data_IF_903428704746
#
_entry.id   IF_903428704746
#
_cell.length_a   1.000
_cell.length_b   1.000
_cell.length_c   1.000
_cell.angle_alpha   90.00
_cell.angle_beta   90.00
_cell.angle_gamma   90.00
#
_symmetry.space_group_name_H-M   'P 1'
#
loop_
_entity.id
_entity.type
_entity.pdbx_description
1 polymer ?
#
# COMPACT_ATOMS: atom_id res chain seq x y z
N UNK A 1 -3.49 -43.82 -26.35
CA UNK A 1 -1.90 -43.48 -25.48
C UNK A 1 -2.60 -42.12 -25.27
N UNK A 2 -3.39 -41.49 -24.44
CA UNK A 2 -3.49 -39.48 -24.38
C UNK A 2 -3.23 -39.17 -22.58
N UNK A 3 -2.68 -39.04 -22.57
CA UNK A 3 -2.03 -38.62 -21.17
C UNK A 3 -0.88 -37.54 -20.85
N UNK A 4 -0.59 -36.91 -21.86
CA UNK A 4 0.57 -36.24 -21.37
C UNK A 4 -0.20 -34.38 -21.96
N UNK A 5 -1.21 -33.95 -22.15
CA UNK A 5 -1.65 -32.59 -22.52
C UNK A 5 -2.48 -31.75 -21.12
N UNK A 6 -3.15 -32.87 -20.34
CA UNK A 6 -3.27 -32.25 -18.63
C UNK A 6 -2.33 -32.09 -18.10
N UNK A 7 -1.30 -32.44 -17.77
CA UNK A 7 -0.31 -32.27 -17.05
C UNK A 7 0.37 -30.88 -17.03
N UNK A 8 0.54 -30.61 -18.75
CA UNK A 8 1.34 -29.53 -18.99
C UNK A 8 0.47 -27.86 -18.46
N UNK A 9 -0.48 -28.34 -18.39
CA UNK A 9 -1.39 -26.93 -18.07
C UNK A 9 -1.42 -26.84 -16.96
N UNK A 10 -1.10 -27.74 -16.35
CA UNK A 10 -1.47 -27.75 -14.46
C UNK A 10 0.10 -26.82 -13.94
N UNK A 11 1.05 -26.71 -14.72
CA UNK A 11 2.53 -26.96 -14.49
C UNK A 11 2.76 -25.29 -14.70
N UNK A 12 2.26 -24.67 -15.65
CA UNK A 12 2.31 -23.63 -16.22
C UNK A 12 1.45 -22.30 -15.63
N UNK A 13 0.44 -22.60 -14.38
CA UNK A 13 -0.39 -22.09 -13.63
C UNK A 13 0.47 -21.50 -12.37
N UNK A 14 1.09 -22.89 -11.64
CA UNK A 14 1.86 -22.34 -10.31
C UNK A 14 2.96 -21.22 -10.25
N UNK A 15 3.33 -20.71 -12.02
CA UNK A 15 4.54 -19.95 -11.93
C UNK A 15 4.01 -18.31 -11.93
N UNK A 16 3.18 -17.71 -11.79
CA UNK A 16 2.78 -16.13 -12.43
C UNK A 16 2.55 -15.77 -10.72
N UNK A 17 3.62 -15.32 -10.15
CA UNK A 17 3.35 -14.23 -8.89
C UNK A 17 2.31 -13.95 -8.97
N UNK A 18 1.36 -14.19 -8.09
CA UNK A 18 -0.06 -13.06 -8.51
C UNK A 18 0.50 -11.65 -7.97
N UNK A 19 0.00 -10.41 -8.45
CA UNK A 19 0.25 -8.86 -8.20
C UNK A 19 0.34 -8.79 -6.69
N UNK A 20 -1.18 -9.57 -6.08
CA UNK A 20 -0.97 -9.10 -4.50
C UNK A 20 -0.35 -9.94 -3.76
N UNK A 21 -0.10 -11.29 -4.25
CA UNK A 21 1.21 -11.76 -3.30
C UNK A 21 2.45 -11.21 -3.36
N UNK A 22 3.28 -10.60 -4.42
CA UNK A 22 4.23 -9.71 -4.27
C UNK A 22 3.86 -8.57 -3.61
N UNK A 23 3.04 -7.61 -3.64
CA UNK A 23 2.43 -6.40 -2.99
C UNK A 23 2.45 -6.41 -1.02
N UNK A 24 2.10 -8.01 -1.09
CA UNK A 24 1.09 -8.54 0.71
C UNK A 24 3.35 -8.99 1.08
N UNK A 25 3.74 -9.46 0.42
CA UNK A 25 5.69 -9.99 0.29
C UNK A 25 5.86 -8.72 0.56
N UNK A 26 6.26 -7.49 -0.05
CA UNK A 26 6.84 -6.60 0.20
C UNK A 26 6.46 -5.58 0.88
N UNK A 27 5.08 -5.45 1.66
CA UNK A 27 4.76 -4.75 2.82
C UNK A 27 4.71 -5.61 3.78
N UNK A 28 4.38 -6.78 3.76
CA UNK A 28 5.46 -7.56 5.00
C UNK A 28 6.41 -7.55 5.41
N UNK A 29 7.53 -6.91 4.80
CA UNK A 29 8.84 -6.75 4.96
C UNK A 29 9.45 -5.38 5.39
N UNK A 30 8.72 -4.92 5.06
CA UNK A 30 8.47 -3.19 5.82
C UNK A 30 8.37 -3.22 7.70
N UNK A 31 7.28 -3.83 8.04
CA UNK A 31 6.86 -4.71 9.55
C UNK A 31 8.32 -4.58 10.18
N UNK A 32 9.27 -5.90 9.86
CA UNK A 32 10.72 -6.36 10.66
C UNK A 32 11.34 -5.35 10.55
N UNK A 33 11.31 -4.51 8.91
CA UNK A 33 12.83 -3.92 8.70
C UNK A 33 12.36 -2.31 9.99
N UNK A 34 10.96 -2.07 9.80
CA UNK A 34 11.03 -0.57 11.01
C UNK A 34 10.80 -1.21 12.36
N UNK A 35 10.57 -2.34 12.65
CA UNK A 35 10.72 -2.92 14.08
C UNK A 35 12.16 -2.30 14.46
N UNK A 36 12.99 -3.05 13.25
CA UNK A 36 14.33 -2.87 13.98
C UNK A 36 14.87 -1.44 13.94
N UNK A 37 14.64 -1.24 13.06
CA UNK A 37 14.87 0.71 13.09
C UNK A 37 14.26 1.29 14.48
N UNK A 38 12.90 0.69 14.55
CA UNK A 38 12.05 1.69 16.12
C UNK A 38 12.82 1.22 16.85
N UNK A 39 13.51 -0.27 17.08
CA UNK A 39 14.52 -0.23 18.53
C UNK A 39 15.60 0.04 18.48
N UNK A 40 16.74 0.43 17.23
CA UNK A 40 17.62 1.41 17.72
C UNK A 40 17.62 2.59 17.31
N UNK A 41 16.98 2.96 17.04
CA UNK A 41 16.84 4.54 16.93
C UNK A 41 16.14 5.12 18.55
N UNK A 42 14.52 4.49 18.60
CA UNK A 42 13.93 4.38 20.17
C UNK A 42 13.85 4.08 21.47
N UNK A 43 14.80 2.70 20.77
CA UNK A 43 14.21 1.43 22.20
C UNK A 43 13.18 1.02 22.48
N UNK A 44 12.42 1.08 21.09
CA UNK A 44 10.58 0.72 20.83
C UNK A 44 10.68 0.05 19.93
N UNK A 45 10.47 -1.14 20.03
CA UNK A 45 10.11 -2.42 18.61
C UNK A 45 8.70 -2.46 18.26
N UNK A 46 7.77 -1.56 19.13
CA UNK A 46 6.79 -2.19 19.06
C UNK A 46 6.11 -0.76 18.42
N UNK A 47 6.75 0.68 18.97
CA UNK A 47 6.36 1.50 17.69
C UNK A 47 6.84 1.48 16.26
N UNK A 48 8.18 0.97 16.32
CA UNK A 48 9.15 0.86 14.49
C UNK A 48 7.76 -0.02 14.30
N UNK A 49 7.69 -1.28 14.31
CA UNK A 49 6.67 -2.24 13.88
C UNK A 49 5.08 -1.93 13.18
N UNK A 50 4.96 -0.76 14.39
CA UNK A 50 3.36 -0.43 13.80
C UNK A 50 3.51 1.05 12.50
N UNK A 51 5.20 1.24 12.61
CA UNK A 51 5.39 2.41 11.70
C UNK A 51 5.52 1.48 10.08
N UNK A 52 6.25 0.45 10.36
CA UNK A 52 6.18 -0.91 9.49
C UNK A 52 5.05 -1.06 8.91
N UNK A 53 3.79 -1.61 9.61
CA UNK A 53 2.45 -1.51 9.20
C UNK A 53 2.14 -0.43 8.41
N UNK A 54 1.91 0.52 8.75
CA UNK A 54 1.40 1.56 7.64
C UNK A 54 1.82 2.28 6.98
N UNK A 55 3.26 2.08 6.84
CA UNK A 55 4.25 1.88 5.69
C UNK A 55 3.56 0.52 4.57
N UNK A 56 3.88 -0.45 4.73
CA UNK A 56 3.96 -1.77 4.29
C UNK A 56 2.31 -1.87 3.90
N UNK A 57 1.41 -1.41 4.42
CA UNK A 57 0.02 -1.23 4.02
C UNK A 57 -0.47 -0.15 2.88
N UNK A 58 0.56 0.59 2.97
CA UNK A 58 0.33 1.84 1.76
C UNK A 58 1.02 0.94 0.75
N UNK A 59 2.26 0.20 0.63
CA UNK A 59 2.85 -0.45 -0.58
C UNK A 59 1.86 -1.68 -0.88
N UNK A 60 1.40 -2.28 -0.05
CA UNK A 60 0.29 -3.58 -0.45
C UNK A 60 -0.74 -2.74 -1.57
N UNK A 61 -1.24 -1.57 -0.81
CA UNK A 61 -2.45 -1.10 -1.82
C UNK A 61 -2.20 -0.38 -3.21
N UNK A 62 -1.48 0.32 -2.91
CA UNK A 62 -0.02 0.79 -4.08
C UNK A 62 0.04 -0.29 -5.37
N UNK A 63 0.92 -1.49 -5.03
CA UNK A 63 1.12 -2.43 -5.75
C UNK A 63 0.35 -2.38 -6.72
N UNK A 64 -0.92 -3.12 -6.75
CA UNK A 64 -1.51 -3.73 -8.16
C UNK A 64 -1.82 -2.49 -8.89
N UNK A 65 -1.89 -1.19 -8.32
CA UNK A 65 -2.08 -0.14 -9.40
C UNK A 65 -0.47 0.29 -10.27
N UNK A 66 0.61 -0.17 -10.01
CA UNK A 66 1.86 0.03 -10.57
C UNK A 66 2.19 -1.24 -11.65
N UNK A 67 1.21 -2.05 -11.56
CA UNK A 67 1.38 -3.55 -12.48
C UNK A 67 0.51 -3.35 -13.18
N UNK A 68 -0.70 -2.86 -13.09
CA UNK A 68 -1.50 -2.63 -13.59
C UNK A 68 -1.69 -1.46 -15.09
N UNK A 69 -0.73 -0.75 -14.77
CA UNK A 69 -0.02 0.54 -15.63
C UNK A 69 1.25 -0.11 -16.67
N UNK A 70 2.22 -1.00 -16.26
CA UNK A 70 2.79 -1.61 -17.08
C UNK A 70 2.50 -2.73 -17.73
N UNK A 71 0.72 -3.39 -18.04
CA UNK A 71 0.35 -3.93 -18.67
C UNK A 71 -0.47 -3.19 -19.26
N UNK A 72 -0.21 -2.89 -21.00
CA UNK A 72 -0.51 -1.65 -21.69
C UNK A 72 -2.05 -2.25 -22.01
N UNK A 73 -3.13 -1.72 -21.34
CA UNK A 73 -4.77 -2.15 -21.66
C UNK A 73 -5.09 -0.72 -21.28
N UNK A 74 -5.50 -0.06 -22.48
CA UNK A 74 -6.58 1.39 -22.22
C UNK A 74 -7.40 1.39 -20.82
N UNK A 75 -7.65 2.08 -19.77
CA UNK A 75 -8.52 1.77 -18.48
C UNK A 75 -10.05 2.00 -19.32
N UNK A 76 -10.89 1.09 -19.35
CA UNK A 76 -12.33 1.73 -20.12
C UNK A 76 -12.55 2.63 -18.70
N UNK A 77 -12.35 3.60 -18.72
CA UNK A 77 -12.57 4.78 -17.78
C UNK A 77 -14.43 5.61 -18.20
N UNK A 78 -14.76 4.96 -17.50
CA UNK A 78 -16.25 5.29 -16.85
C UNK A 78 -16.30 6.25 -16.46
N UNK A 79 -17.03 7.69 -16.78
CA UNK A 79 -16.63 9.21 -15.56
C UNK A 79 -17.53 8.80 -14.58
N UNK A 80 -17.20 8.22 -13.98
CA UNK A 80 -17.91 7.94 -12.30
C UNK A 80 -18.44 9.66 -12.02
N UNK A 81 -19.24 10.12 -11.60
CA UNK A 81 -19.86 11.56 -10.61
C UNK A 81 -18.68 11.40 -9.17
N UNK A 82 -17.89 12.97 -9.04
CA UNK A 82 -17.09 12.78 -7.72
C UNK A 82 -17.70 12.72 -6.64
N UNK A 83 -19.19 12.48 -6.25
CA UNK A 83 -19.55 12.29 -4.89
C UNK A 83 -19.73 10.86 -5.03
N UNK A 84 -19.71 9.78 -5.73
CA UNK A 84 -19.70 8.53 -6.27
C UNK A 84 -18.22 8.01 -6.09
N UNK A 85 -17.16 9.14 -6.01
CA UNK A 85 -15.95 8.72 -5.88
C UNK A 85 -15.51 8.94 -4.59
N UNK A 86 -15.80 10.03 -4.29
CA UNK A 86 -15.49 10.00 -2.13
C UNK A 86 -16.46 8.72 -1.67
N UNK A 87 -16.85 8.12 -2.29
CA UNK A 87 -18.11 7.15 -1.49
C UNK A 87 -17.30 5.85 -1.45
N UNK A 88 -16.27 5.80 -2.61
CA UNK A 88 -16.51 4.51 -2.76
C UNK A 88 -14.33 4.71 -2.25
N UNK A 89 -13.81 3.46 -1.42
CA UNK A 89 -12.35 3.34 -1.17
C UNK A 89 -11.42 3.39 -2.04
N UNK A 90 -10.46 4.23 -2.29
CA UNK A 90 -9.76 4.23 -3.29
C UNK A 90 -8.77 3.88 -2.99
N UNK A 91 -8.14 2.78 -3.03
CA UNK A 91 -6.99 1.28 -2.54
C UNK A 91 -5.93 2.01 -3.41
N UNK A 92 -5.67 2.88 -4.27
CA UNK A 92 -4.43 3.20 -4.51
C UNK A 92 -4.07 4.53 -4.31
N UNK A 93 -4.96 5.77 -4.02
CA UNK A 93 -4.56 6.84 -2.93
C UNK A 93 -4.45 6.44 -1.57
N UNK A 94 -5.12 5.13 -1.09
CA UNK A 94 -4.60 5.30 -0.06
C UNK A 94 -3.18 4.93 0.10
N UNK A 95 -2.61 3.70 -0.60
CA UNK A 95 -1.91 3.44 -1.16
C UNK A 95 -0.94 4.18 -1.11
N UNK A 96 -0.82 5.31 -1.85
CA UNK A 96 0.13 6.69 -2.43
C UNK A 96 0.65 7.35 -0.60
N UNK A 97 -0.63 7.70 0.10
CA UNK A 97 -0.75 8.40 1.02
C UNK A 97 -0.24 8.19 2.17
N UNK A 98 -0.17 6.62 2.63
CA UNK A 98 0.11 5.81 4.32
C UNK A 98 1.51 5.78 4.19
N UNK A 99 2.34 5.45 3.15
CA UNK A 99 4.02 5.41 3.18
C UNK A 99 4.72 6.60 3.51
N UNK A 100 4.34 8.00 2.95
CA UNK A 100 4.77 9.20 3.44
C UNK A 100 4.29 9.42 4.95
N UNK A 101 3.24 9.11 5.17
CA UNK A 101 2.58 8.91 6.43
C UNK A 101 3.06 8.49 7.59
N UNK A 102 3.53 7.52 7.76
CA UNK A 102 4.18 6.10 8.12
C UNK A 102 5.79 6.82 8.63
N UNK A 103 6.43 7.54 7.49
CA UNK A 103 7.55 8.07 7.69
C UNK A 103 7.60 9.42 8.83
N UNK A 104 6.71 10.40 7.82
CA UNK A 104 6.65 11.50 8.86
C UNK A 104 6.33 10.83 10.80
N UNK A 105 5.34 9.99 10.97
CA UNK A 105 5.72 8.83 12.19
C UNK A 105 6.63 9.19 13.07
N UNK A 106 7.65 8.76 12.43
CA UNK A 106 9.72 8.74 12.15
C UNK A 106 10.27 9.60 12.96
N UNK A 107 9.48 10.36 11.66
CA UNK A 107 10.47 11.91 11.89
C UNK A 107 9.72 12.77 13.37
N UNK A 108 8.48 12.47 12.85
CA UNK A 108 8.37 13.48 14.34
C UNK A 108 8.41 12.57 15.47
N UNK A 109 8.95 11.96 15.94
CA UNK A 109 9.44 10.91 16.99
C UNK A 109 10.46 11.36 17.32
N UNK A 110 11.70 11.85 16.60
CA UNK A 110 12.81 12.64 16.56
C UNK A 110 12.83 14.17 17.25
N UNK A 111 11.68 14.71 16.40
CA UNK A 111 11.14 16.32 17.54
C UNK A 111 10.60 16.23 18.62
N UNK A 112 9.75 15.38 18.62
CA UNK A 112 8.89 14.95 19.75
C UNK A 112 8.78 13.82 20.53
N UNK A 113 8.68 13.48 22.27
CA UNK A 113 8.36 12.61 22.82
C UNK A 113 6.53 12.07 22.74
N UNK A 114 6.27 13.24 22.53
CA UNK A 114 4.65 13.33 22.52
C UNK A 114 3.99 12.49 20.95
N UNK A 115 4.01 11.30 21.45
CA UNK A 115 3.24 10.03 20.69
C UNK A 115 2.00 10.93 20.05
N UNK A 116 1.17 11.13 20.97
CA UNK A 116 -0.50 11.47 20.47
C UNK A 116 -0.34 12.25 19.12
N UNK A 117 -0.03 13.34 19.34
CA UNK A 117 0.27 14.83 18.69
C UNK A 117 1.34 13.95 17.04
N UNK A 118 2.09 13.24 17.27
CA UNK A 118 2.89 12.36 16.04
C UNK A 118 1.49 12.06 15.33
N UNK A 119 1.15 11.10 15.58
CA UNK A 119 -0.36 10.17 15.25
C UNK A 119 -1.33 11.16 14.81
N UNK A 120 -1.51 12.07 15.63
CA UNK A 120 -2.30 13.35 15.09
C UNK A 120 -2.03 13.94 13.61
N UNK A 121 -0.75 14.39 13.72
CA UNK A 121 0.05 15.13 12.09
C UNK A 121 -0.13 13.85 11.41
N UNK A 122 0.39 13.05 11.31
CA UNK A 122 0.69 11.43 10.70
C UNK A 122 -1.04 11.18 10.12
N UNK A 123 -2.35 10.87 10.72
CA UNK A 123 -3.32 11.14 10.26
C UNK A 123 -4.01 12.20 9.32
N UNK A 124 -3.82 13.66 9.58
CA UNK A 124 -3.93 14.99 8.69
C UNK A 124 -3.33 15.02 7.65
N UNK A 125 -1.85 14.23 7.45
CA UNK A 125 -0.94 14.36 6.10
C UNK A 125 -1.58 13.05 5.47
N UNK A 126 -1.79 11.91 6.69
CA UNK A 126 -2.13 10.98 5.35
C UNK A 126 -3.48 11.45 4.32
N UNK A 127 -4.69 12.30 5.46
CA UNK A 127 -5.75 12.49 4.85
C UNK A 127 -5.62 13.85 3.90
N UNK A 128 -4.80 14.79 4.19
CA UNK A 128 -4.62 15.64 2.70
C UNK A 128 -3.99 15.16 2.08
N UNK A 129 -2.94 13.93 1.59
CA UNK A 129 -2.87 13.44 0.65
C UNK A 129 -3.76 12.74 -0.25
N UNK A 130 -4.70 12.25 0.64
CA UNK A 130 -5.48 10.64 -0.09
C UNK A 130 -6.17 11.67 -0.48
N UNK A 131 -7.74 12.75 0.16
CA UNK A 131 -8.35 13.44 -0.59
C UNK A 131 -7.88 13.94 -1.98
N UNK A 132 -7.00 14.54 -2.69
CA UNK A 132 -6.85 14.88 -3.42
C UNK A 132 -6.51 13.84 -4.95
N UNK A 133 -5.69 12.82 -4.07
CA UNK A 133 -5.42 11.92 -4.97
C UNK A 133 -6.90 10.83 -5.02
N UNK A 134 -7.66 10.77 -4.21
CA UNK A 134 -8.65 9.83 -4.69
C UNK A 134 -9.69 11.07 -5.89
N UNK A 135 -9.78 11.92 -5.63
CA UNK A 135 -10.67 12.90 -6.84
C UNK A 135 -9.41 12.81 -7.82
N UNK A 136 -8.54 12.76 -7.88
CA UNK A 136 -7.55 13.05 -8.58
C UNK A 136 -7.22 11.95 -9.60
N UNK A 137 -7.12 11.20 -9.26
CA UNK A 137 -7.27 9.37 -10.08
C UNK A 137 -8.38 8.95 -10.23
N UNK A 138 -8.18 8.48 -11.81
CA UNK A 138 -9.08 7.81 -12.02
C UNK A 138 -9.54 6.27 -11.34
N UNK A 139 -10.58 6.10 -11.10
CA UNK A 139 -11.12 4.64 -10.43
C UNK A 139 -10.81 4.16 -11.61
N UNK A 140 -9.91 2.92 -11.42
CA UNK A 140 -10.09 1.42 -12.18
C UNK A 140 -10.94 0.31 -11.30
N UNK A 141 -11.71 0.19 -11.95
CA UNK A 141 -12.60 -1.14 -11.06
C UNK A 141 -12.36 -2.23 -11.75
N UNK A 142 -11.39 -2.91 -10.66
CA UNK A 142 -11.36 -4.34 -10.39
C UNK A 142 -12.49 -5.41 -10.55
#
# INVERSE_FOLDING_TARGET
MSGSRSERSAATEDGRLSPDLIGLAAGAFDVPVFAYLGQQLFGDVAFGAAVGLIVGLGLFLSFPAFLADDERSEPTTAPTAVDDRLRQFHRTAAGLALPPAGILLIAWRFVSENLLLGVLATAIIAMAIYLPLAVLLPQRLS
#
